data_IF_014706275187
#
_entry.id   IF_014706275187
#
_cell.length_a   1.000
_cell.length_b   1.000
_cell.length_c   1.000
_cell.angle_alpha   90.00
_cell.angle_beta   90.00
_cell.angle_gamma   90.00
#
_symmetry.space_group_name_H-M   'P 1'
#
loop_
_entity.id
_entity.type
_entity.pdbx_description
1 polymer ?
#
# COMPACT_ATOMS: atom_id res chain seq x y z
N UNK A 1 -25.84 51.95 -21.29
CA UNK A 1 -24.47 51.60 -21.06
C UNK A 1 -24.62 50.31 -20.69
N UNK A 2 -24.69 49.00 -21.01
CA UNK A 2 -24.95 47.29 -20.16
C UNK A 2 -23.39 47.48 -20.18
N UNK A 3 -22.87 46.97 -18.90
CA UNK A 3 -21.75 46.39 -18.84
C UNK A 3 -21.72 44.96 -19.45
N UNK A 4 -21.07 44.80 -20.41
CA UNK A 4 -20.85 43.35 -20.96
C UNK A 4 -19.76 42.90 -19.71
N UNK A 5 -20.19 41.99 -18.79
CA UNK A 5 -19.35 41.37 -17.84
C UNK A 5 -18.63 40.25 -18.90
N UNK A 6 -17.13 40.88 -19.59
CA UNK A 6 -16.62 40.36 -20.61
C UNK A 6 -16.15 38.73 -19.74
N UNK A 7 -16.51 37.90 -20.15
CA UNK A 7 -16.59 36.53 -20.38
C UNK A 7 -14.78 36.27 -20.53
N UNK A 8 -14.07 35.95 -19.43
CA UNK A 8 -12.91 35.76 -20.07
C UNK A 8 -12.80 34.17 -20.00
N UNK A 9 -12.39 34.08 -21.20
CA UNK A 9 -12.54 32.48 -22.08
C UNK A 9 -10.89 31.98 -21.32
N UNK A 10 -11.22 30.81 -20.51
CA UNK A 10 -9.62 29.92 -20.34
C UNK A 10 -8.43 30.40 -21.52
N UNK A 11 -8.85 30.29 -23.11
CA UNK A 11 -8.29 30.22 -24.05
C UNK A 11 -7.69 31.68 -24.38
N UNK A 12 -8.08 32.92 -23.69
CA UNK A 12 -7.52 33.44 -24.23
C UNK A 12 -6.40 33.78 -23.06
N UNK A 13 -6.02 33.19 -21.94
CA UNK A 13 -4.84 32.84 -21.26
C UNK A 13 -3.42 32.59 -22.14
N UNK A 14 -2.30 33.28 -21.79
CA UNK A 14 -0.95 32.32 -22.11
C UNK A 14 -0.82 31.21 -21.77
N UNK A 15 0.06 30.28 -22.92
CA UNK A 15 0.58 28.65 -22.56
C UNK A 15 0.84 28.86 -20.92
N UNK A 16 1.46 29.69 -20.47
CA UNK A 16 2.43 29.51 -19.26
C UNK A 16 1.48 29.97 -18.22
N UNK A 17 0.64 30.84 -18.11
CA UNK A 17 -0.17 31.00 -17.06
C UNK A 17 -1.15 29.44 -16.89
N UNK A 18 -1.46 29.00 -18.39
CA UNK A 18 -2.55 27.77 -17.79
C UNK A 18 -0.99 26.66 -17.61
N UNK A 19 -0.29 26.91 -17.84
CA UNK A 19 0.53 25.76 -17.41
C UNK A 19 1.02 25.38 -15.57
N UNK A 20 1.01 27.26 -15.39
CA UNK A 20 1.27 26.99 -13.64
C UNK A 20 -0.29 27.24 -13.36
N UNK A 21 -1.01 27.16 -13.74
CA UNK A 21 -2.65 26.89 -12.97
C UNK A 21 -2.53 25.44 -12.94
N UNK A 22 -2.14 24.46 -14.35
CA UNK A 22 -2.25 23.08 -14.17
C UNK A 22 -1.11 22.65 -12.98
N UNK A 23 -0.10 23.09 -12.68
CA UNK A 23 0.83 22.56 -12.18
C UNK A 23 0.92 22.71 -10.55
N UNK A 24 -0.39 23.31 -10.34
CA UNK A 24 -0.90 23.27 -8.75
C UNK A 24 -1.52 22.30 -8.63
N UNK A 25 -2.44 21.68 -9.51
CA UNK A 25 -3.52 21.02 -9.43
C UNK A 25 -2.33 19.01 -9.28
N UNK A 26 -3.22 18.15 -9.23
CA UNK A 26 -2.72 16.58 -9.73
C UNK A 26 -2.27 16.07 -10.86
N UNK A 27 -1.31 15.29 -10.88
CA UNK A 27 -1.00 14.66 -11.85
C UNK A 27 -2.08 14.26 -13.12
N UNK A 28 -3.24 13.63 -11.80
CA UNK A 28 -4.44 13.44 -12.83
C UNK A 28 -5.07 14.59 -13.49
N UNK A 29 -5.51 15.38 -12.66
CA UNK A 29 -6.45 16.50 -13.59
C UNK A 29 -5.11 16.95 -14.19
N UNK A 30 -4.05 17.16 -14.32
CA UNK A 30 -3.38 17.99 -15.61
C UNK A 30 -3.38 17.10 -17.09
N UNK A 31 -3.65 15.55 -16.87
CA UNK A 31 -3.74 14.48 -17.69
C UNK A 31 -4.90 14.84 -18.30
N UNK A 32 -6.55 15.05 -17.28
CA UNK A 32 -7.81 15.05 -17.79
C UNK A 32 -8.07 16.57 -18.94
N UNK A 33 -7.26 17.60 -18.10
CA UNK A 33 -7.00 19.16 -18.43
C UNK A 33 -6.08 19.00 -20.44
N UNK A 34 -5.33 18.20 -20.61
CA UNK A 34 -5.20 18.35 -21.75
C UNK A 34 -5.73 17.79 -22.73
N UNK A 35 -7.09 16.63 -22.05
CA UNK A 35 -7.82 16.46 -23.46
C UNK A 35 -9.06 17.67 -23.39
N UNK A 36 -9.25 19.10 -22.94
CA UNK A 36 -10.01 19.97 -23.25
C UNK A 36 -10.15 20.49 -24.26
N UNK A 37 -8.88 21.18 -24.34
CA UNK A 37 -8.28 22.18 -25.76
C UNK A 37 -7.07 21.86 -26.29
N UNK A 38 -6.54 22.30 -27.49
CA UNK A 38 -4.94 22.14 -27.82
C UNK A 38 -4.03 23.11 -27.06
N UNK A 39 -4.53 24.20 -26.54
CA UNK A 39 -4.16 25.26 -25.77
C UNK A 39 -3.74 24.35 -23.82
N UNK A 40 -4.74 23.82 -23.30
CA UNK A 40 -4.53 22.73 -22.54
C UNK A 40 -3.47 21.95 -22.94
N UNK A 41 -3.36 21.16 -23.78
CA UNK A 41 -2.46 20.11 -24.04
C UNK A 41 -1.25 20.36 -24.22
N UNK A 42 -0.77 20.84 -24.86
CA UNK A 42 0.44 22.27 -24.61
C UNK A 42 1.19 22.33 -23.55
N UNK A 43 0.37 23.06 -22.42
CA UNK A 43 0.64 23.56 -21.02
C UNK A 43 0.71 22.22 -20.37
N UNK A 44 -0.37 21.11 -20.15
CA UNK A 44 -0.20 20.15 -19.70
C UNK A 44 0.68 19.15 -19.71
N UNK A 45 1.32 19.44 -21.18
CA UNK A 45 2.51 18.08 -21.37
C UNK A 45 3.88 19.15 -21.38
N UNK A 46 3.64 20.23 -20.32
CA UNK A 46 5.15 20.84 -20.42
C UNK A 46 5.76 20.66 -19.37
N UNK A 47 6.89 20.03 -19.40
CA UNK A 47 7.98 19.85 -18.35
C UNK A 47 8.09 20.79 -17.03
N UNK A 48 7.84 22.02 -17.03
CA UNK A 48 7.91 22.83 -16.18
C UNK A 48 6.05 22.49 -15.45
N UNK A 49 4.86 21.95 -15.72
CA UNK A 49 4.26 21.35 -15.05
C UNK A 49 4.14 19.96 -14.03
N UNK A 50 5.59 18.73 -14.90
CA UNK A 50 5.54 17.68 -14.44
C UNK A 50 6.74 17.94 -13.53
N UNK A 51 7.47 19.30 -13.59
CA UNK A 51 8.35 19.62 -12.24
C UNK A 51 8.09 19.40 -10.91
N UNK A 52 6.34 19.77 -11.00
CA UNK A 52 6.49 20.32 -10.04
C UNK A 52 5.50 18.99 -9.17
N UNK A 53 5.09 18.06 -10.33
CA UNK A 53 4.34 16.64 -9.57
C UNK A 53 5.95 15.78 -9.11
N UNK A 54 6.78 15.95 -9.67
CA UNK A 54 8.03 14.75 -9.42
C UNK A 54 8.19 15.16 -8.25
N UNK A 55 8.79 14.44 -7.01
CA UNK A 55 9.62 14.78 -5.89
C UNK A 55 10.69 15.38 -6.29
N UNK A 56 11.02 16.65 -5.35
CA UNK A 56 12.86 17.69 -5.66
C UNK A 56 14.20 16.58 -5.34
N UNK A 57 13.82 15.45 -4.59
CA UNK A 57 14.92 14.38 -4.36
C UNK A 57 14.69 12.92 -5.49
N UNK A 58 14.23 13.44 -6.69
CA UNK A 58 13.68 11.98 -7.54
C UNK A 58 15.15 11.45 -7.71
N UNK A 59 16.33 12.61 -8.56
CA UNK A 59 17.41 12.24 -9.00
C UNK A 59 18.46 11.31 -8.10
N UNK A 60 18.27 11.56 -6.16
CA UNK A 60 18.88 10.97 -5.63
C UNK A 60 18.39 9.38 -5.37
N UNK A 61 17.17 9.15 -5.64
CA UNK A 61 16.12 7.98 -5.64
C UNK A 61 16.57 7.53 -6.70
N UNK A 62 16.66 8.11 -8.15
CA UNK A 62 17.33 7.07 -9.69
C UNK A 62 18.48 6.61 -9.19
N UNK A 63 19.66 7.19 -8.46
CA UNK A 63 20.77 6.99 -8.53
C UNK A 63 21.00 5.80 -7.68
N UNK A 64 20.26 5.00 -6.47
CA UNK A 64 20.06 4.08 -5.47
C UNK A 64 20.25 3.01 -6.82
N UNK A 65 19.06 3.03 -7.71
CA UNK A 65 18.33 1.95 -8.32
C UNK A 65 19.63 1.26 -9.38
N UNK A 66 19.83 0.22 -9.11
CA UNK A 66 20.96 -0.40 -10.23
C UNK A 66 20.35 -0.86 -11.79
N UNK A 67 18.67 -0.45 -11.97
CA UNK A 67 18.00 -0.46 -12.97
C UNK A 67 18.58 1.21 -13.37
N UNK A 68 18.56 2.13 -13.37
CA UNK A 68 18.41 3.58 -13.12
C UNK A 68 19.39 3.67 -14.12
N UNK A 69 20.64 2.78 -14.76
CA UNK A 69 22.06 3.25 -15.19
C UNK A 69 21.63 2.58 -16.73
N UNK A 70 20.14 2.30 -16.89
CA UNK A 70 20.06 2.39 -18.48
C UNK A 70 19.35 3.32 -18.64
N UNK A 71 18.94 4.32 -17.50
CA UNK A 71 17.97 5.80 -17.83
C UNK A 71 18.46 6.39 -18.82
N UNK A 72 19.07 6.24 -19.33
CA UNK A 72 19.92 7.54 -20.46
C UNK A 72 18.16 8.51 -21.33
N UNK A 73 18.18 9.57 -21.01
CA UNK A 73 17.26 10.72 -21.35
C UNK A 73 15.81 9.79 -21.02
N UNK A 74 14.55 9.82 -19.91
CA UNK A 74 13.34 10.18 -20.60
C UNK A 74 13.02 10.86 -21.70
N UNK A 75 12.24 10.92 -22.55
CA UNK A 75 11.97 12.27 -23.70
C UNK A 75 11.24 13.62 -23.16
N UNK A 76 10.08 13.03 -21.48
CA UNK A 76 10.06 14.33 -20.61
C UNK A 76 10.17 13.81 -19.84
N UNK A 77 9.45 14.64 -18.83
CA UNK A 77 9.18 14.68 -17.12
C UNK A 77 8.07 13.87 -17.18
N UNK A 78 6.77 14.14 -18.06
CA UNK A 78 6.11 13.43 -17.61
C UNK A 78 5.97 11.61 -18.20
N UNK A 79 7.32 11.60 -19.06
CA UNK A 79 7.00 9.97 -19.72
C UNK A 79 7.95 9.72 -18.24
N UNK A 80 8.82 10.17 -17.70
CA UNK A 80 9.61 10.29 -16.10
C UNK A 80 8.46 9.58 -15.17
N UNK A 81 7.78 10.62 -14.77
CA UNK A 81 6.62 10.10 -13.86
C UNK A 81 5.71 9.12 -14.03
N UNK A 82 5.56 8.85 -15.49
CA UNK A 82 4.40 7.74 -15.81
C UNK A 82 5.41 6.42 -15.32
N UNK A 83 6.36 6.48 -16.32
CA UNK A 83 7.37 5.19 -15.85
C UNK A 83 7.45 4.90 -14.00
N UNK A 84 7.54 6.22 -12.94
CA UNK A 84 8.17 5.61 -12.02
C UNK A 84 6.26 5.55 -11.49
N UNK A 85 5.47 5.65 -11.63
CA UNK A 85 3.90 5.45 -11.49
C UNK A 85 3.45 4.41 -11.72
N UNK A 86 4.74 3.47 -12.32
CA UNK A 86 3.98 2.07 -13.45
C UNK A 86 4.44 1.16 -12.70
N UNK A 87 6.39 1.76 -12.49
CA UNK A 87 7.36 0.53 -12.38
C UNK A 87 7.82 0.71 -11.06
N UNK A 88 7.43 0.16 -9.92
CA UNK A 88 8.37 0.09 -8.95
C UNK A 88 9.73 -0.16 -9.15
N UNK A 89 10.32 1.09 -8.15
CA UNK A 89 11.90 0.98 -8.17
C UNK A 89 12.83 0.02 -7.00
N UNK A 90 13.49 -0.59 -7.34
CA UNK A 90 14.05 -1.35 -5.79
C UNK A 90 15.44 -0.55 -5.64
N UNK A 91 15.44 -0.01 -4.65
CA UNK A 91 16.18 0.72 -4.07
C UNK A 91 16.61 -0.08 -2.99
N UNK A 92 17.75 0.84 -1.54
CA UNK A 92 18.33 -0.11 -0.89
C UNK A 92 18.65 -1.52 -0.62
N UNK A 93 19.62 -1.57 -1.98
CA UNK A 93 19.65 -3.36 -1.93
C UNK A 93 19.18 -3.67 -2.49
N UNK A 94 18.18 -3.42 -3.17
CA UNK A 94 16.77 -4.31 -3.24
C UNK A 94 15.79 -4.76 -2.09
N UNK A 95 15.60 -4.14 -1.01
CA UNK A 95 14.77 -4.22 0.42
C UNK A 95 13.90 -3.07 0.30
N UNK A 96 13.94 -2.33 -0.52
CA UNK A 96 12.94 -1.70 -0.82
C UNK A 96 12.40 -1.35 -1.86
N UNK A 97 10.84 -0.84 -2.11
CA UNK A 97 10.44 -0.18 -3.53
C UNK A 97 9.94 1.07 -3.31
N UNK A 98 10.36 2.20 -4.27
CA UNK A 98 9.72 3.21 -4.59
C UNK A 98 8.87 3.22 -5.99
N UNK A 99 7.78 4.21 -5.32
CA UNK A 99 7.15 4.42 -6.60
C UNK A 99 6.30 5.87 -6.41
N UNK A 100 5.73 6.35 -7.35
CA UNK A 100 5.03 7.43 -7.58
C UNK A 100 3.14 7.15 -7.86
N UNK A 101 2.70 7.30 -6.85
CA UNK A 101 0.91 7.75 -6.34
C UNK A 101 0.73 8.05 -7.85
N UNK A 102 0.30 7.52 -8.64
CA UNK A 102 -0.38 8.21 -10.00
C UNK A 102 -1.54 9.07 -10.09
N UNK A 103 -2.76 9.48 -8.62
CA UNK A 103 -3.45 10.25 -8.87
C UNK A 103 -3.06 11.59 -8.32
N UNK A 104 -2.05 11.55 -6.78
CA UNK A 104 -1.60 12.95 -6.70
C UNK A 104 0.20 12.99 -6.61
N UNK A 105 0.53 11.83 -7.26
CA UNK A 105 2.50 11.72 -7.55
C UNK A 105 3.10 12.49 -6.29
N UNK A 106 2.00 11.24 -5.36
CA UNK A 106 3.09 11.48 -3.61
C UNK A 106 3.68 10.34 -3.50
N UNK A 107 5.11 10.29 -3.01
CA UNK A 107 5.96 9.14 -3.10
C UNK A 107 5.01 7.95 -2.26
N UNK A 108 4.88 6.80 -2.93
CA UNK A 108 4.92 5.54 -1.91
C UNK A 108 6.29 4.43 -2.08
N UNK A 109 6.03 3.76 -0.93
CA UNK A 109 7.05 2.83 -0.70
C UNK A 109 6.58 1.83 -0.70
N UNK A 110 7.38 0.41 -0.07
CA UNK A 110 7.31 -0.51 0.15
C UNK A 110 8.64 -1.30 0.92
N UNK A 111 8.37 -1.62 2.16
CA UNK A 111 9.48 -2.23 2.82
C UNK A 111 9.33 -4.05 2.38
N UNK A 112 10.31 -4.47 1.84
CA UNK A 112 10.75 -6.01 1.78
C UNK A 112 10.54 -6.73 3.21
N UNK A 113 10.01 -8.23 2.99
CA UNK A 113 10.78 -8.82 4.34
C UNK A 113 11.38 -9.45 4.91
N UNK A 114 12.74 -8.58 4.21
CA UNK A 114 14.03 -8.80 4.40
C UNK A 114 14.68 -7.59 5.18
N UNK A 115 13.69 -6.64 5.10
CA UNK A 115 13.91 -5.22 5.65
C UNK A 115 13.14 -5.35 6.76
N UNK A 116 12.09 -5.78 7.40
CA UNK A 116 11.39 -6.06 8.62
C UNK A 116 11.69 -7.12 9.62
N UNK A 117 11.73 -6.14 11.19
CA UNK A 117 12.40 -7.14 11.73
C UNK A 117 11.38 -8.59 11.82
N UNK A 118 11.23 -9.67 11.83
CA UNK A 118 10.91 -10.89 12.02
C UNK A 118 11.07 -11.77 13.53
N UNK A 119 10.51 -11.85 14.05
CA UNK A 119 10.92 -13.04 15.14
C UNK A 119 11.32 -14.03 14.47
N UNK A 120 12.62 -14.82 15.11
CA UNK A 120 12.81 -16.08 14.64
C UNK A 120 13.30 -15.64 13.04
N UNK A 121 13.32 -15.15 12.49
CA UNK A 121 13.15 -15.17 10.96
C UNK A 121 14.47 -15.62 10.29
N UNK A 122 15.46 -15.63 10.97
CA UNK A 122 16.79 -16.33 10.56
C UNK A 122 17.09 -17.93 11.12
N UNK A 123 15.50 -17.95 11.81
CA UNK A 123 15.65 -19.50 12.32
C UNK A 123 14.60 -20.89 11.14
N UNK A 124 15.67 -21.55 10.39
CA UNK A 124 14.92 -22.10 8.85
C UNK A 124 13.79 -23.30 9.60
N UNK A 125 13.93 -23.25 11.27
CA UNK A 125 12.49 -24.13 11.51
C UNK A 125 11.41 -23.30 11.23
N UNK A 126 11.26 -22.15 11.56
CA UNK A 126 10.44 -21.16 11.82
C UNK A 126 10.21 -20.33 10.87
N UNK A 127 10.77 -20.18 9.55
CA UNK A 127 11.01 -19.40 8.63
C UNK A 127 11.78 -19.65 7.36
N UNK A 128 11.52 -19.60 6.13
CA UNK A 128 12.07 -20.28 4.94
C UNK A 128 12.62 -18.22 3.89
N UNK A 129 13.49 -18.49 3.50
CA UNK A 129 13.52 -17.30 2.65
C UNK A 129 13.45 -18.03 0.95
N UNK A 130 12.62 -17.82 0.34
CA UNK A 130 12.31 -18.24 -0.45
C UNK A 130 11.96 -17.13 -1.98
N UNK A 131 12.71 -17.44 -3.39
CA UNK A 131 11.93 -16.80 -4.32
C UNK A 131 10.77 -16.69 -4.85
N UNK A 132 9.95 -15.96 -5.06
CA UNK A 132 8.40 -15.78 -5.24
C UNK A 132 8.22 -15.26 -6.97
N UNK A 133 7.82 -15.96 -7.93
CA UNK A 133 8.00 -15.26 -9.39
C UNK A 133 6.53 -13.72 -9.48
N UNK A 134 5.88 -13.63 -8.51
CA UNK A 134 5.08 -12.53 -8.42
C UNK A 134 5.33 -11.64 -7.51
N UNK A 135 6.43 -11.82 -6.64
CA UNK A 135 7.61 -10.60 -5.59
C UNK A 135 8.02 -9.74 -6.95
N UNK A 136 7.96 -8.60 -6.14
CA UNK A 136 8.98 -6.99 -6.01
C UNK A 136 10.01 -7.51 -5.91
N UNK A 137 10.38 -8.39 -4.65
CA UNK A 137 11.52 -8.47 -4.22
C UNK A 137 12.06 -10.22 -4.67
N UNK A 138 13.66 -10.22 -4.35
CA UNK A 138 14.32 -11.25 -4.83
C UNK A 138 13.92 -12.47 -3.46
N UNK A 139 13.45 -12.20 -2.75
CA UNK A 139 13.41 -12.85 -1.71
C UNK A 139 12.35 -12.17 -0.95
N UNK A 140 11.44 -13.48 -0.33
CA UNK A 140 9.74 -13.36 0.58
C UNK A 140 10.19 -14.55 1.52
N UNK A 141 9.65 -13.41 3.26
CA UNK A 141 9.64 -14.52 3.74
C UNK A 141 8.56 -15.87 3.99
N UNK A 142 9.08 -17.27 3.96
CA UNK A 142 7.57 -18.25 3.95
C UNK A 142 7.85 -18.64 5.50
N UNK A 143 6.49 -18.28 6.22
CA UNK A 143 6.34 -19.05 7.77
C UNK A 143 6.29 -20.33 7.75
N UNK A 144 6.93 -20.99 7.90
CA UNK A 144 6.40 -22.44 8.56
C UNK A 144 5.73 -22.78 9.24
N UNK A 145 6.57 -22.52 10.96
CA UNK A 145 5.60 -23.04 12.07
C UNK A 145 5.95 -22.34 13.03
N UNK A 146 5.10 -21.30 13.66
CA UNK A 146 4.99 -20.39 15.07
C UNK A 146 3.74 -20.67 15.87
N UNK A 147 4.36 -20.52 17.22
CA UNK A 147 3.33 -20.32 18.59
C UNK A 147 3.80 -18.66 18.25
N UNK A 148 4.49 -17.78 18.23
CA UNK A 148 4.83 -16.52 18.49
C UNK A 148 4.99 -15.79 17.36
N UNK A 149 4.38 -15.11 16.44
CA UNK A 149 4.10 -14.32 15.45
C UNK A 149 4.71 -13.33 15.88
N UNK A 150 5.35 -12.03 15.34
CA UNK A 150 5.43 -10.74 15.42
C UNK A 150 6.53 -10.43 14.43
N UNK A 151 5.89 -9.50 13.63
CA UNK A 151 6.63 -8.24 12.53
C UNK A 151 6.28 -7.45 12.77
N UNK A 152 7.77 -7.08 12.49
CA UNK A 152 7.64 -4.69 12.66
C UNK A 152 8.40 -4.08 11.87
N UNK A 153 8.19 -3.09 11.06
CA UNK A 153 9.08 -2.42 10.38
C UNK A 153 8.90 -0.92 10.92
N UNK A 154 10.04 -0.36 10.11
CA UNK A 154 10.32 1.44 10.61
C UNK A 154 10.51 1.80 9.09
N UNK A 155 9.82 3.21 8.76
CA UNK A 155 10.07 3.99 8.01
C UNK A 155 10.46 5.26 7.98
N UNK A 156 11.34 6.41 8.02
CA UNK A 156 11.76 7.48 8.30
C UNK A 156 10.80 8.54 7.56
N UNK A 157 10.37 9.45 8.37
CA UNK A 157 9.26 10.65 7.63
C UNK A 157 9.93 11.31 6.57
N UNK A 158 11.50 11.38 6.54
CA UNK A 158 12.22 12.11 5.62
C UNK A 158 11.39 11.12 4.10
N UNK A 159 11.48 10.29 3.95
CA UNK A 159 11.49 9.47 2.45
C UNK A 159 10.41 9.56 2.01
N UNK A 160 8.95 10.25 2.72
CA UNK A 160 7.62 10.04 2.82
C UNK A 160 7.30 11.89 2.54
N UNK A 161 5.88 11.99 1.42
CA UNK A 161 5.88 12.95 0.76
C UNK A 161 5.51 14.38 2.46
N UNK A 162 5.62 15.44 2.44
CA UNK A 162 4.85 16.14 3.71
C UNK A 162 3.30 16.89 3.18
N UNK A 163 2.90 16.77 4.26
CA UNK A 163 1.20 17.12 4.57
C UNK A 163 0.35 16.35 3.77
N UNK A 164 0.95 14.78 4.19
CA UNK A 164 -0.17 13.87 3.30
C UNK A 164 -0.48 12.88 4.27
N UNK A 165 -1.87 12.55 4.28
CA UNK A 165 -2.12 11.49 4.90
C UNK A 165 -1.63 9.75 4.49
N UNK A 166 -1.07 9.03 5.03
CA UNK A 166 -0.38 7.57 4.45
C UNK A 166 -1.03 6.69 5.74
N UNK A 167 -1.36 5.41 4.66
CA UNK A 167 -2.03 4.92 5.32
C UNK A 167 -0.48 2.87 5.22
N UNK A 168 -0.30 2.45 6.18
CA UNK A 168 0.55 0.61 5.94
C UNK A 168 -0.37 -0.25 5.36
N UNK A 169 -0.15 -1.24 4.91
CA UNK A 169 -0.47 -2.03 4.84
C UNK A 169 0.34 -3.31 4.52
N UNK A 170 0.00 -4.30 5.22
CA UNK A 170 0.98 -5.55 5.22
C UNK A 170 0.33 -6.68 4.26
N UNK A 171 1.06 -6.81 2.95
CA UNK A 171 0.86 -7.80 2.32
C UNK A 171 1.77 -8.99 1.94
N UNK A 172 0.93 -10.06 1.44
CA UNK A 172 0.92 -11.40 2.25
C UNK A 172 -0.04 -12.28 1.34
N UNK A 173 0.64 -13.76 1.16
CA UNK A 173 -0.29 -14.51 0.39
C UNK A 173 -0.39 -15.86 1.45
N UNK A 174 -1.14 -16.92 0.94
CA UNK A 174 -1.47 -18.14 1.66
C UNK A 174 -0.24 -19.04 0.78
N UNK A 175 0.39 -19.54 1.16
CA UNK A 175 1.49 -20.73 0.30
C UNK A 175 -0.24 -21.68 -0.54
N UNK A 176 0.46 -22.51 -1.52
CA UNK A 176 -0.23 -23.09 -1.88
C UNK A 176 -0.39 -24.09 -1.49
N UNK A 177 -0.19 -25.33 -0.40
CA UNK A 177 -0.01 -26.12 0.05
C UNK A 177 -1.15 -25.54 1.40
N UNK A 178 -1.11 -24.60 1.56
CA UNK A 178 -2.07 -24.44 2.99
C UNK A 178 -1.37 -23.28 3.52
N UNK A 179 -2.24 -22.50 4.29
CA UNK A 179 -1.97 -21.60 5.94
C UNK A 179 -2.93 -22.22 6.84
N UNK A 180 -2.41 -22.45 7.78
CA UNK A 180 -3.01 -22.91 9.05
C UNK A 180 -2.54 -22.03 10.46
N UNK A 181 -3.81 -21.69 11.20
CA UNK A 181 -3.80 -20.96 12.42
C UNK A 181 -4.23 -19.84 12.49
N UNK A 182 -4.85 -19.26 11.13
CA UNK A 182 -5.66 -17.82 11.57
C UNK A 182 -6.59 -18.09 10.76
N UNK A 183 -7.07 -19.08 10.54
CA UNK A 183 -8.72 -19.29 9.85
C UNK A 183 -9.79 -18.62 11.03
N UNK A 184 -9.63 -17.98 12.77
CA UNK A 184 -10.31 -17.81 13.48
C UNK A 184 -9.85 -17.27 14.68
N UNK A 185 -8.65 -16.79 13.91
CA UNK A 185 -7.42 -16.09 14.74
C UNK A 185 -7.69 -14.79 14.34
N UNK A 186 -7.59 -13.60 15.49
CA UNK A 186 -7.16 -11.91 14.62
C UNK A 186 -5.60 -11.92 15.35
N UNK A 187 -5.17 -11.15 14.40
CA UNK A 187 -3.97 -10.56 14.68
C UNK A 187 -4.28 -9.15 15.35
N UNK A 188 -3.41 -8.76 16.17
CA UNK A 188 -2.95 -7.57 16.59
C UNK A 188 -2.79 -6.64 15.69
N UNK A 189 -2.70 -5.13 15.00
CA UNK A 189 -1.52 -4.57 14.11
C UNK A 189 -1.88 -3.17 14.55
N UNK A 190 -0.41 -2.47 14.55
CA UNK A 190 -0.29 -1.45 15.27
C UNK A 190 0.25 -0.56 13.90
N UNK A 191 0.13 0.91 14.42
CA UNK A 191 0.99 1.80 13.93
C UNK A 191 1.37 2.88 15.02
N UNK A 192 2.48 3.38 15.06
CA UNK A 192 3.05 4.48 16.18
C UNK A 192 3.99 5.81 14.82
N UNK A 193 3.81 6.94 15.44
CA UNK A 193 4.79 8.08 15.07
C UNK A 193 5.39 8.16 15.94
N UNK A 194 6.90 8.33 16.06
CA UNK A 194 7.45 8.51 17.03
C UNK A 194 7.28 10.20 17.72
N UNK A 195 6.80 9.86 19.16
CA UNK A 195 6.46 11.07 19.81
C UNK A 195 4.74 11.51 19.88
N UNK A 196 4.36 10.65 19.33
CA UNK A 196 2.87 10.75 19.13
C UNK A 196 1.81 8.92 19.79
N UNK A 197 1.35 8.64 19.56
CA UNK A 197 0.47 7.76 20.32
C UNK A 197 0.31 6.64 19.26
N UNK A 198 0.63 5.61 19.99
CA UNK A 198 0.40 4.69 19.08
C UNK A 198 -1.21 3.82 18.67
N UNK A 199 -1.33 3.43 17.23
CA UNK A 199 -2.92 3.18 17.31
C UNK A 199 -2.85 1.79 17.16
N UNK A 200 -3.95 0.99 17.56
CA UNK A 200 -3.84 -0.72 17.37
C UNK A 200 -5.13 -0.80 17.13
N UNK A 201 -5.05 -2.13 16.78
CA UNK A 201 -6.32 -2.67 15.91
C UNK A 201 -6.29 -3.92 15.65
N UNK A 202 -7.44 -4.91 16.07
CA UNK A 202 -7.29 -6.08 15.48
C UNK A 202 -7.88 -6.58 14.20
N UNK A 203 -7.10 -7.36 13.21
CA UNK A 203 -7.35 -8.12 12.58
C UNK A 203 -7.32 -9.00 11.93
N UNK A 204 -7.85 -9.70 10.49
CA UNK A 204 -7.86 -11.19 10.65
C UNK A 204 -7.08 -11.47 9.18
N UNK A 205 -5.99 -12.31 9.04
CA UNK A 205 -5.32 -12.42 7.98
C UNK A 205 -6.18 -13.83 7.07
N UNK A 206 -7.63 -14.22 7.20
CA UNK A 206 -8.09 -15.16 6.21
C UNK A 206 -9.03 -14.23 5.37
N UNK A 207 -8.03 -14.38 4.65
CA UNK A 207 -9.32 -13.48 2.96
C UNK A 207 -11.05 -14.94 2.95
N UNK A 208 -11.03 -15.74 3.41
CA UNK A 208 -11.94 -16.67 3.71
C UNK A 208 -13.03 -16.22 4.20
N UNK A 209 -12.53 -15.44 5.50
CA UNK A 209 -13.41 -15.33 6.67
C UNK A 209 -14.99 -14.79 6.56
N UNK A 210 -14.90 -13.69 5.27
CA UNK A 210 -16.12 -13.37 4.54
C UNK A 210 -17.24 -14.71 3.91
N UNK A 211 -16.35 -15.23 3.65
CA UNK A 211 -17.08 -16.53 3.00
C UNK A 211 -18.31 -17.40 4.05
N UNK A 212 -16.92 -17.43 4.74
CA UNK A 212 -17.07 -18.55 5.65
C UNK A 212 -18.30 -18.52 6.83
N UNK A 213 -18.46 -17.09 7.20
CA UNK A 213 -19.49 -15.99 7.59
C UNK A 213 -20.53 -16.43 7.17
N UNK A 214 -21.03 -17.01 5.97
CA UNK A 214 -22.12 -17.46 5.05
C UNK A 214 -22.27 -18.63 5.32
N UNK A 215 -21.79 -19.36 6.11
CA UNK A 215 -22.23 -20.74 6.59
C UNK A 215 -21.16 -20.99 7.77
N UNK A 216 -21.70 -20.81 8.88
CA UNK A 216 -21.49 -21.10 10.24
C UNK A 216 -21.54 -22.66 10.66
N UNK A 217 -20.16 -23.64 10.31
CA UNK A 217 -20.43 -25.00 10.64
C UNK A 217 -19.79 -24.81 12.31
N UNK A 218 -21.27 -25.16 13.17
CA UNK A 218 -20.83 -25.24 14.57
C UNK A 218 -20.11 -26.26 14.79
N UNK A 219 -18.91 -26.53 15.37
CA UNK A 219 -18.30 -27.69 15.76
C UNK A 219 -18.56 -28.03 17.49
N UNK A 220 -19.44 -29.08 17.33
CA UNK A 220 -19.79 -29.43 18.91
C UNK A 220 -18.49 -29.92 19.29
N UNK A 221 -18.25 -30.12 20.47
CA UNK A 221 -16.99 -31.13 21.33
C UNK A 221 -18.16 -32.07 21.78
N UNK A 222 -17.90 -33.28 21.72
CA UNK A 222 -18.37 -34.77 22.24
C UNK A 222 -19.91 -35.51 21.86
N UNK A 223 -19.76 -36.42 21.36
CA UNK A 223 -20.77 -37.44 21.54
C UNK A 223 -20.95 -38.06 20.06
N UNK A 224 -20.97 -39.34 20.02
CA UNK A 224 -21.05 -40.09 18.72
C UNK A 224 -22.86 -40.20 18.68
N UNK A 225 -22.70 -39.49 17.17
CA UNK A 225 -24.13 -39.90 16.09
C UNK A 225 -24.24 -38.49 15.38
N UNK A 226 -23.68 -38.47 14.19
CA UNK A 226 -23.86 -37.30 12.81
C UNK A 226 -24.96 -37.35 12.26
N UNK A 227 -25.88 -36.01 12.75
CA UNK A 227 -26.72 -35.54 11.92
C UNK A 227 -27.00 -33.80 11.99
N UNK A 228 -25.82 -33.76 10.33
CA UNK A 228 -25.62 -32.09 10.61
C UNK A 228 -27.31 -31.50 10.02
N UNK A 229 -27.45 -30.65 11.06
CA UNK A 229 -28.78 -30.01 10.61
C UNK A 229 -28.35 -28.78 10.55
N UNK A 230 -28.34 -28.24 9.28
CA UNK A 230 -28.16 -26.57 7.81
C UNK A 230 -29.37 -25.96 8.66
N UNK A 231 -29.31 -25.01 9.63
CA UNK A 231 -30.17 -24.24 9.57
C UNK A 231 -29.53 -22.96 8.80
N UNK A 232 -30.35 -22.49 7.66
CA UNK A 232 -30.08 -20.86 7.50
C UNK A 232 -30.39 -19.97 8.19
N UNK A 233 -29.82 -19.01 8.40
CA UNK A 233 -30.40 -17.65 8.82
C UNK A 233 -30.21 -17.05 8.07
N UNK A 234 -31.97 -16.53 8.06
CA UNK A 234 -32.36 -15.18 6.91
C UNK A 234 -31.52 -14.37 7.21
N UNK A 235 -31.36 -13.35 5.84
CA UNK A 235 -30.50 -12.24 6.08
C UNK A 235 -30.94 -11.00 7.05
N UNK A 236 -30.41 -10.34 7.83
CA UNK A 236 -30.58 -9.23 8.48
C UNK A 236 -29.68 -8.13 7.05
N UNK A 237 -30.63 -7.58 6.40
CA UNK A 237 -30.32 -6.56 5.52
C UNK A 237 -29.60 -5.76 6.33
N UNK A 238 -28.04 -5.23 6.24
CA UNK A 238 -27.04 -4.23 6.52
C UNK A 238 -26.12 -4.24 5.79
N UNK A 239 -26.23 -3.25 4.56
CA UNK A 239 -25.95 -2.66 3.68
C UNK A 239 -24.26 -2.20 4.01
N UNK A 240 -23.69 -2.40 4.87
CA UNK A 240 -22.18 -2.38 4.73
C UNK A 240 -20.86 -4.00 4.96
N UNK A 241 -21.01 -4.14 3.75
CA UNK A 241 -20.14 -5.73 3.14
C UNK A 241 -18.66 -4.70 3.35
N UNK A 242 -18.21 -3.69 3.50
CA UNK A 242 -16.76 -3.53 3.71
C UNK A 242 -16.19 -3.21 5.10
N UNK A 243 -17.11 -3.10 6.10
CA UNK A 243 -16.57 -3.34 7.39
C UNK A 243 -16.16 -4.33 7.88
N UNK A 244 -15.75 -5.45 7.24
CA UNK A 244 -15.12 -6.93 7.53
C UNK A 244 -13.30 -6.20 7.37
N UNK A 245 -12.93 -6.42 8.64
CA UNK A 245 -11.54 -6.27 8.86
C UNK A 245 -10.78 -7.91 8.61
N UNK A 246 -10.77 -8.04 6.94
CA UNK A 246 -10.35 -8.91 6.33
C UNK A 246 -9.51 -8.58 4.97
N UNK A 247 -8.47 -9.23 4.37
CA UNK A 247 -7.32 -8.89 3.65
C UNK A 247 -8.26 -8.87 2.09
N UNK A 248 -8.10 -7.72 1.34
CA UNK A 248 -8.26 -7.64 0.36
C UNK A 248 -7.17 -8.03 -0.87
N UNK A 249 -7.89 -8.75 -1.82
CA UNK A 249 -7.11 -9.21 -2.89
C UNK A 249 -6.36 -8.33 -3.83
N UNK A 250 -5.36 -8.10 -4.00
CA UNK A 250 -4.93 -7.15 -5.44
C UNK A 250 -5.04 -7.73 -6.42
N UNK A 251 -4.48 -7.05 -7.28
CA UNK A 251 -5.00 -7.86 -9.04
C UNK A 251 -3.09 -8.61 -9.52
N UNK A 252 -2.48 -8.58 -8.64
CA UNK A 252 -1.05 -9.35 -8.62
C UNK A 252 -1.25 -10.75 -7.99
N UNK A 253 -2.73 -10.96 -6.98
CA UNK A 253 -2.57 -11.90 -6.27
C UNK A 253 -2.44 -12.13 -4.96
N UNK A 254 -1.99 -10.93 -4.50
CA UNK A 254 -1.41 -10.69 -3.05
C UNK A 254 -2.53 -10.26 -2.56
N UNK A 255 -2.85 -10.14 -0.97
CA UNK A 255 -3.35 -10.00 0.17
C UNK A 255 -3.04 -9.04 0.64
N UNK A 256 -3.88 -7.97 0.96
CA UNK A 256 -3.30 -6.92 1.79
C UNK A 256 -4.14 -6.36 2.62
N UNK A 257 -3.78 -6.08 4.05
CA UNK A 257 -4.54 -5.85 4.92
C UNK A 257 -3.97 -4.56 5.53
N UNK A 258 -4.76 -3.51 5.73
CA UNK A 258 -4.25 -2.21 6.01
C UNK A 258 -3.62 -2.31 8.21
N UNK A 259 -2.84 -1.73 8.48
CA UNK A 259 -2.61 -1.96 9.64
C UNK A 259 -2.65 -0.29 10.18
N UNK A 260 -3.03 0.42 9.52
CA UNK A 260 -3.81 1.99 9.83
C UNK A 260 -2.91 3.24 9.44
N UNK A 261 -3.41 3.94 9.72
CA UNK A 261 -2.75 5.44 9.23
C UNK A 261 -2.46 6.25 10.09
N UNK A 262 -1.57 7.30 9.19
CA UNK A 262 -0.76 8.28 10.16
C UNK A 262 -0.66 9.62 8.99
N UNK A 263 -0.43 10.79 9.60
CA UNK A 263 -0.24 12.26 8.91
C UNK A 263 1.25 12.42 9.25
N UNK A 264 2.04 12.92 7.78
CA UNK A 264 3.48 13.25 7.58
C UNK A 264 2.69 14.96 7.38
N UNK A 265 3.19 15.72 8.52
CA UNK A 265 3.13 17.13 8.64
C UNK A 265 4.30 17.44 7.99
N UNK A 266 5.55 17.03 7.73
CA UNK A 266 6.93 17.41 7.28
C UNK A 266 7.53 18.15 8.44
N UNK A 267 8.37 18.41 8.23
CA UNK A 267 9.71 19.29 8.94
C UNK A 267 10.50 18.76 10.34
N UNK A 268 9.84 17.82 10.82
CA UNK A 268 10.23 16.82 11.67
C UNK A 268 10.74 15.14 10.86
N UNK A 269 12.35 14.57 11.51
CA UNK A 269 12.20 13.23 11.13
C UNK A 269 12.17 12.60 12.11
N UNK A 270 10.78 11.89 11.93
CA UNK A 270 10.33 11.15 12.92
C UNK A 270 10.60 9.43 12.36
N UNK A 271 10.27 8.54 12.85
CA UNK A 271 10.41 7.20 12.70
C UNK A 271 8.72 6.94 12.95
N UNK A 272 8.26 5.90 11.74
CA UNK A 272 6.97 5.60 12.06
C UNK A 272 7.25 4.06 12.24
N UNK A 273 6.59 2.96 13.03
CA UNK A 273 6.73 1.86 13.45
C UNK A 273 5.08 1.01 13.17
N UNK A 274 5.47 0.72 12.21
CA UNK A 274 4.36 -0.61 12.54
C UNK A 274 4.20 -2.01 12.31
N UNK A 275 3.50 -2.68 12.88
CA UNK A 275 3.42 -3.84 13.33
C UNK A 275 2.55 -4.99 13.15
N UNK A 276 2.59 -6.55 13.27
CA UNK A 276 1.47 -7.32 12.96
C UNK A 276 2.06 -8.20 14.26
N UNK A 277 1.22 -8.79 14.73
CA UNK A 277 1.44 -9.83 16.01
C UNK A 277 0.25 -10.91 16.07
N UNK A 278 0.51 -11.81 16.47
CA UNK A 278 -0.16 -13.10 16.86
C UNK A 278 0.70 -13.87 17.81
N UNK A 279 0.70 -13.22 19.51
CA UNK A 279 1.60 -13.67 20.36
C UNK A 279 0.68 -13.77 21.79
N UNK A 280 -0.37 -14.04 22.02
CA UNK A 280 -1.28 -14.16 22.71
C UNK A 280 -2.28 -15.37 22.92
N UNK A 281 -2.31 -15.95 21.35
CA UNK A 281 -3.20 -17.08 21.07
C UNK A 281 -2.59 -18.18 21.67
N UNK A 282 -0.90 -18.22 21.09
CA UNK A 282 0.23 -19.32 21.61
C UNK A 282 -0.33 -21.10 20.95
N UNK A 283 -1.14 -20.77 19.72
CA UNK A 283 -1.40 -21.23 18.50
C UNK A 283 -0.29 -21.75 17.80
N UNK A 284 -0.22 -22.78 17.21
CA UNK A 284 0.71 -22.57 16.08
C UNK A 284 0.17 -22.88 14.79
N UNK A 285 0.76 -21.54 14.23
CA UNK A 285 0.35 -21.38 12.78
C UNK A 285 1.91 -21.29 11.67
N UNK A 286 1.22 -21.46 10.42
CA UNK A 286 1.91 -21.26 9.11
C UNK A 286 1.48 -21.36 7.80
N UNK A 287 2.34 -21.32 7.02
CA UNK A 287 1.98 -21.43 5.73
C UNK A 287 1.29 -19.72 5.27
N UNK A 288 1.94 -18.67 5.63
CA UNK A 288 2.10 -17.51 5.25
C UNK A 288 3.63 -17.21 4.50
N UNK A 289 3.26 -16.52 3.38
CA UNK A 289 4.01 -15.96 2.38
C UNK A 289 3.88 -14.47 2.61
N UNK A 290 5.02 -13.81 3.32
CA UNK A 290 5.03 -12.21 3.61
C UNK A 290 6.00 -11.32 2.23
N UNK A 291 5.37 -10.70 1.75
CA UNK A 291 6.31 -9.87 0.70
C UNK A 291 6.70 -8.41 1.37
N UNK A 292 6.03 -7.92 2.61
CA UNK A 292 6.28 -6.98 3.16
C UNK A 292 5.37 -5.91 3.78
N UNK A 293 5.82 -4.63 3.76
CA UNK A 293 4.39 -3.87 4.45
C UNK A 293 5.03 -2.51 3.54
N UNK A 294 3.74 -1.76 2.99
CA UNK A 294 3.58 -1.06 1.72
C UNK A 294 2.67 0.14 2.72
N UNK A 295 3.08 1.84 1.92
CA UNK A 295 2.93 2.99 2.38
C UNK A 295 2.79 3.56 1.14
N UNK A 296 1.91 3.85 1.66
CA UNK A 296 1.03 4.81 0.28
C UNK A 296 -0.09 5.83 0.66
N UNK A 297 -0.12 6.67 0.08
CA UNK A 297 -1.00 8.02 0.14
C UNK A 297 -2.31 7.89 0.75
N UNK A 298 -3.33 7.98 1.28
CA UNK A 298 -4.42 7.54 1.45
C UNK A 298 -5.63 9.03 1.46
N UNK A 299 -6.10 8.97 0.09
CA UNK A 299 -7.02 9.93 -0.09
C UNK A 299 -7.98 10.15 0.82
N UNK A 300 -7.68 11.43 1.77
CA UNK A 300 -9.04 12.12 2.32
C UNK A 300 -10.69 11.95 1.50
N UNK A 301 -11.54 10.79 2.00
CA UNK A 301 -13.06 11.08 1.13
C UNK A 301 -13.43 12.78 1.44
#
# INVERSE_FOLDING_TARGET
>A
MMVEEGVVDFNNLPEGCIANIVSLTTPRDASILSLVSSTFRSASDSDAVWDHFLPSDYHSILSQSPSSSSSSSFPSKKHLFLFLSQNPLLIDEGKMSFQLDKVNGKKCYMLSARMLFIVWGDTPRYWKWVSHPDSRFSEVAELVSVCWFEIRGWINTRLLSPNTLYAAYFVFKPNPVGAYGFEYQSVDVSIAIAGGETRERTVFLDAERGRRLRYQIVPRRAGIFNRTRFVPIVEENNNNVDDLQCPKEKGDGWLEIELGEFFNQGGEDKEVEMGVYEIKGGDWKGGLVVQGIEIRPKLNP
#
